data_IF_737907681065
#
_entry.id   IF_737907681065
#
_cell.length_a   1.000
_cell.length_b   1.000
_cell.length_c   1.000
_cell.angle_alpha   90.00
_cell.angle_beta   90.00
_cell.angle_gamma   90.00
#
_symmetry.space_group_name_H-M   'P 1'
#
loop_
_entity.id
_entity.type
_entity.pdbx_description
1 polymer ?
#
# COMPACT_ATOMS: atom_id res chain seq x y z
N UNK A 1 -20.81 7.72 27.82
CA UNK A 1 -21.02 6.76 27.10
C UNK A 1 -21.30 5.31 27.58
N UNK A 2 -22.53 4.35 26.77
CA UNK A 2 -23.01 3.50 27.09
C UNK A 2 -22.03 2.55 27.52
N UNK A 3 -22.06 1.75 28.74
CA UNK A 3 -20.59 0.56 29.22
C UNK A 3 -20.76 0.02 27.32
N UNK A 4 -21.68 -0.55 26.76
CA UNK A 4 -21.56 -1.56 25.72
C UNK A 4 -19.92 -0.66 24.42
N UNK A 5 -19.99 0.63 24.60
CA UNK A 5 -19.78 1.51 23.23
C UNK A 5 -18.04 1.58 23.90
N UNK A 6 -17.96 1.75 25.10
CA UNK A 6 -16.64 1.53 25.56
C UNK A 6 -15.77 0.75 25.91
N UNK A 7 -16.47 -1.17 25.69
CA UNK A 7 -16.22 -2.33 26.01
C UNK A 7 -15.74 -2.86 24.48
N UNK A 8 -16.32 -2.10 23.44
CA UNK A 8 -16.00 -2.12 21.84
C UNK A 8 -14.90 -1.23 21.29
N UNK A 9 -14.76 -0.08 22.14
CA UNK A 9 -13.37 0.44 22.02
C UNK A 9 -12.38 0.01 22.08
N UNK A 10 -11.88 -0.42 23.77
CA UNK A 10 -11.19 -0.93 24.72
C UNK A 10 -11.06 -2.34 23.62
N UNK A 11 -11.98 -3.42 23.21
CA UNK A 11 -11.71 -4.11 22.34
C UNK A 11 -11.13 -4.14 20.98
N UNK A 12 -11.46 -3.22 20.24
CA UNK A 12 -10.61 -2.65 19.10
C UNK A 12 -9.07 -2.05 19.57
N UNK A 13 -8.51 -1.36 20.22
CA UNK A 13 -7.30 -0.69 20.87
C UNK A 13 -6.73 -2.10 20.94
N UNK A 14 -7.31 -2.78 21.72
CA UNK A 14 -6.52 -4.15 22.01
C UNK A 14 -6.41 -5.24 21.01
N UNK A 15 -7.08 -5.25 19.85
CA UNK A 15 -7.39 -5.81 18.48
C UNK A 15 -5.76 -5.29 17.82
N UNK A 16 -5.79 -4.05 17.56
CA UNK A 16 -4.68 -3.27 16.83
C UNK A 16 -3.28 -3.56 17.23
N UNK A 17 -3.20 -3.81 18.84
CA UNK A 17 -1.83 -4.05 19.23
C UNK A 17 -1.41 -5.82 19.02
N UNK A 18 -2.54 -7.08 19.26
CA UNK A 18 -2.27 -8.33 18.95
C UNK A 18 -2.49 -8.62 17.61
N UNK A 19 -3.03 -7.67 16.73
CA UNK A 19 -2.94 -8.36 15.19
C UNK A 19 -1.94 -8.51 14.40
N UNK A 20 -1.39 -10.00 13.85
CA UNK A 20 0.26 -9.86 13.48
C UNK A 20 0.50 -9.09 12.22
N UNK A 21 1.43 -8.40 12.42
CA UNK A 21 2.13 -7.31 10.95
C UNK A 21 3.09 -8.83 10.39
N UNK A 22 2.85 -9.14 9.39
CA UNK A 22 3.60 -9.52 8.42
C UNK A 22 5.28 -9.16 8.33
N UNK A 23 6.06 -10.04 8.61
CA UNK A 23 5.99 -11.45 8.05
C UNK A 23 5.43 -12.37 8.78
N UNK A 24 4.48 -12.28 9.94
CA UNK A 24 3.99 -12.95 11.06
C UNK A 24 3.17 -13.59 10.13
N UNK A 25 2.73 -14.83 10.57
CA UNK A 25 1.37 -16.08 9.89
C UNK A 25 0.38 -15.07 10.72
N UNK A 26 -0.64 -15.36 9.39
CA UNK A 26 -1.83 -15.14 10.09
C UNK A 26 -2.37 -15.56 10.99
N UNK A 27 -3.13 -15.07 12.09
CA UNK A 27 -3.82 -15.55 13.39
C UNK A 27 -5.29 -16.15 13.29
N UNK A 28 -6.19 -16.96 13.72
CA UNK A 28 -7.25 -17.01 13.94
C UNK A 28 -8.28 -16.16 14.82
N UNK A 29 -9.38 -16.28 14.62
CA UNK A 29 -10.29 -15.49 15.74
C UNK A 29 -9.88 -16.24 17.05
N UNK A 30 -9.80 -17.45 17.02
CA UNK A 30 -9.67 -17.90 18.45
C UNK A 30 -8.25 -17.52 19.37
N UNK A 31 -7.37 -17.62 18.46
CA UNK A 31 -6.23 -16.96 19.30
C UNK A 31 -6.06 -15.65 19.20
N UNK A 32 -6.78 -14.78 18.47
CA UNK A 32 -7.02 -13.45 18.25
C UNK A 32 -7.80 -13.32 19.93
N UNK A 33 -8.76 -13.62 19.95
CA UNK A 33 -9.45 -13.99 21.39
C UNK A 33 -9.01 -14.10 22.55
N UNK A 34 -7.91 -15.30 21.92
CA UNK A 34 -7.26 -15.35 23.41
C UNK A 34 -6.25 -14.38 23.97
N UNK A 35 -5.25 -13.61 22.66
CA UNK A 35 -4.74 -12.85 22.49
C UNK A 35 -5.07 -11.57 23.45
N UNK A 36 -6.45 -11.10 22.90
CA UNK A 36 -7.40 -10.26 23.59
C UNK A 36 -7.39 -10.22 25.19
N UNK A 37 -7.82 -11.30 25.54
CA UNK A 37 -8.34 -12.14 26.98
C UNK A 37 -6.55 -11.50 27.62
N UNK A 38 -5.85 -12.46 27.50
CA UNK A 38 -4.42 -12.16 27.60
C UNK A 38 -3.62 -10.79 28.37
N UNK A 39 -4.56 -9.67 27.49
CA UNK A 39 -4.27 -8.30 27.94
C UNK A 39 -5.29 -7.78 28.90
N UNK A 40 -5.70 -8.70 29.39
CA UNK A 40 -6.70 -8.01 30.49
C UNK A 40 -8.22 -8.09 29.70
N UNK A 41 -8.70 -8.13 28.49
CA UNK A 41 -10.01 -7.63 28.02
C UNK A 41 -10.97 -8.90 28.15
N UNK A 42 -11.94 -8.63 28.51
CA UNK A 42 -13.15 -9.34 28.59
C UNK A 42 -14.13 -9.59 27.62
N UNK A 43 -13.12 -9.85 26.59
CA UNK A 43 -13.88 -10.05 25.64
C UNK A 43 -13.97 -11.57 24.86
N UNK A 44 -14.85 -12.07 24.23
CA UNK A 44 -14.89 -13.34 23.50
C UNK A 44 -14.80 -13.55 22.32
N UNK A 45 -14.15 -14.96 21.72
CA UNK A 45 -14.69 -15.31 20.43
C UNK A 45 -15.78 -14.77 19.66
N UNK A 46 -16.92 -14.79 19.94
CA UNK A 46 -18.41 -14.43 19.06
C UNK A 46 -18.14 -12.88 19.38
N UNK A 47 -17.74 -11.89 19.99
CA UNK A 47 -17.67 -10.73 20.00
C UNK A 47 -16.36 -10.25 18.95
N UNK A 48 -15.21 -10.92 19.03
CA UNK A 48 -13.85 -10.59 18.30
C UNK A 48 -14.98 -10.91 16.34
N UNK A 49 -14.99 -12.18 16.45
CA UNK A 49 -15.50 -12.55 15.25
C UNK A 49 -16.37 -11.65 14.80
N UNK A 50 -18.00 -10.75 15.78
CA UNK A 50 -18.59 -9.86 15.26
C UNK A 50 -17.94 -8.77 14.52
N UNK A 51 -17.06 -8.32 15.38
CA UNK A 51 -16.50 -6.81 15.60
C UNK A 51 -15.12 -7.19 13.92
N UNK A 52 -14.82 -8.37 13.83
CA UNK A 52 -13.65 -8.50 12.65
C UNK A 52 -14.61 -9.04 11.15
N UNK A 53 -15.54 -9.19 11.31
CA UNK A 53 -16.72 -9.75 10.16
C UNK A 53 -17.19 -8.55 9.67
N UNK A 54 -17.29 -7.27 10.22
CA UNK A 54 -17.48 -5.93 9.80
C UNK A 54 -16.16 -5.55 8.66
N UNK A 55 -16.51 -5.26 7.34
CA UNK A 55 -15.81 -4.74 6.45
C UNK A 55 -15.00 -3.38 6.51
N UNK A 56 -16.11 -2.66 7.18
CA UNK A 56 -15.81 -1.44 7.87
C UNK A 56 -14.42 -0.95 9.14
N UNK A 57 -14.87 -2.11 9.94
CA UNK A 57 -13.68 -1.99 10.94
C UNK A 57 -12.64 -3.11 10.85
N UNK A 58 -12.68 -3.75 9.24
CA UNK A 58 -11.22 -4.15 8.87
C UNK A 58 -10.75 -3.58 8.07
N UNK A 59 -11.12 -2.27 7.31
CA UNK A 59 -10.94 -1.50 7.02
C UNK A 59 -9.94 -0.59 7.30
N UNK A 60 -11.00 -0.12 8.80
CA UNK A 60 -10.29 1.08 9.45
C UNK A 60 -9.30 1.09 10.36
N UNK A 61 -9.10 -0.82 10.43
CA UNK A 61 -7.71 -1.18 11.37
C UNK A 61 -6.70 -1.71 10.28
N UNK A 62 -6.71 -1.47 8.88
CA UNK A 62 -5.78 -1.50 8.14
C UNK A 62 -5.55 -3.36 8.35
N UNK A 63 -6.29 -4.43 7.76
CA UNK A 63 -6.57 -5.80 7.89
C UNK A 63 -7.41 -6.14 7.24
N UNK A 64 -7.07 -7.20 7.00
CA UNK A 64 -7.47 -8.81 5.86
C UNK A 64 -7.84 -9.78 6.64
N UNK A 65 -8.92 -10.50 6.17
CA UNK A 65 -9.05 -11.99 6.34
C UNK A 65 -8.26 -12.89 5.17
N UNK A 66 -7.27 -13.70 5.79
CA UNK A 66 -7.15 -14.62 5.06
C UNK A 66 -7.49 -15.84 5.25
N UNK A 67 -7.69 -17.24 4.02
CA UNK A 67 -7.87 -18.87 4.11
C UNK A 67 -6.53 -19.64 4.39
N UNK A 68 -6.97 -19.81 5.94
CA UNK A 68 -5.99 -20.82 6.23
C UNK A 68 -6.20 -22.18 6.51
N UNK A 69 -6.37 -23.03 5.26
CA UNK A 69 -7.40 -23.91 4.70
C UNK A 69 -8.61 -23.92 4.96
N UNK A 70 -8.97 -24.71 6.05
CA UNK A 70 -10.82 -24.60 5.87
C UNK A 70 -11.02 -23.61 7.32
N UNK A 71 -10.39 -22.51 7.64
CA UNK A 71 -10.40 -21.41 8.54
C UNK A 71 -10.31 -20.21 8.06
N UNK A 72 -11.01 -19.50 8.42
CA UNK A 72 -10.31 -17.68 8.38
C UNK A 72 -9.10 -17.59 9.68
N UNK A 73 -8.30 -16.86 8.90
CA UNK A 73 -6.80 -15.77 9.58
C UNK A 73 -7.41 -14.18 9.69
N UNK A 74 -6.86 -13.69 10.38
CA UNK A 74 -6.45 -12.19 10.24
C UNK A 74 -5.26 -11.71 10.26
N UNK A 75 -4.71 -10.99 9.28
CA UNK A 75 -3.70 -10.24 9.51
C UNK A 75 -3.91 -8.76 9.50
N UNK A 76 -2.90 -7.85 9.69
CA UNK A 76 -2.62 -6.43 8.91
C UNK A 76 -2.56 -6.65 7.47
N UNK A 77 -3.34 -5.82 6.91
CA UNK A 77 -3.39 -5.72 5.13
C UNK A 77 -2.50 -3.88 5.46
N UNK A 78 -1.03 -4.30 5.71
CA UNK A 78 -0.13 -3.73 5.96
C UNK A 78 0.12 -2.88 4.23
N UNK A 79 0.46 -1.54 4.50
CA UNK A 79 0.88 -0.67 3.98
C UNK A 79 2.04 -1.31 3.10
N UNK A 80 2.04 -1.45 1.60
CA UNK A 80 2.99 -1.55 1.12
C UNK A 80 4.01 -0.67 1.21
N UNK A 81 4.76 0.13 1.75
CA UNK A 81 5.16 1.12 2.06
C UNK A 81 5.34 0.77 3.56
N UNK A 82 4.63 0.20 4.61
CA UNK A 82 4.89 -0.07 5.99
C UNK A 82 6.12 -1.56 5.48
N UNK A 83 5.79 -1.83 4.38
CA UNK A 83 6.38 -3.88 4.25
C UNK A 83 7.86 -3.68 3.58
N UNK A 84 7.70 -2.40 2.53
CA UNK A 84 9.29 -2.13 1.79
C UNK A 84 9.62 -0.70 1.94
N UNK A 85 10.65 -0.27 2.44
CA UNK A 85 11.64 0.41 2.68
C UNK A 85 11.49 1.09 0.98
N UNK A 86 11.35 2.57 0.55
CA UNK A 86 11.21 2.49 -0.98
C UNK A 86 12.95 2.35 -1.20
N UNK A 87 14.07 1.98 -0.38
CA UNK A 87 15.16 1.57 -0.62
C UNK A 87 15.33 0.24 -1.52
N UNK A 88 14.15 -1.06 -0.59
CA UNK A 88 13.76 -2.09 -1.03
C UNK A 88 13.46 -2.38 -2.87
N UNK A 89 12.11 -1.45 -2.81
CA UNK A 89 11.90 -1.30 -4.20
C UNK A 89 12.76 -0.61 -5.57
N UNK A 90 13.70 -0.09 -4.73
CA UNK A 90 15.07 0.26 -5.36
C UNK A 90 16.17 -0.33 -5.85
N UNK A 91 16.01 -1.22 -4.84
CA UNK A 91 17.16 -2.53 -4.81
C UNK A 91 16.54 -3.31 -5.89
N UNK A 92 15.51 -3.42 -5.92
CA UNK A 92 15.11 -4.70 -7.06
C UNK A 92 14.85 -4.03 -8.57
N UNK A 93 14.32 -2.70 -8.55
CA UNK A 93 14.76 -2.45 -9.70
C UNK A 93 16.23 -1.81 -10.20
N UNK A 94 17.38 -1.80 -9.41
CA UNK A 94 18.37 -1.75 -9.64
C UNK A 94 18.98 -3.34 -10.47
N UNK A 95 18.54 -3.92 -9.33
CA UNK A 95 18.84 -5.59 -9.68
C UNK A 95 18.60 -5.98 -11.20
N UNK A 96 17.02 -5.56 -11.66
CA UNK A 96 16.98 -5.85 -12.75
C UNK A 96 16.86 -4.98 -13.81
N UNK A 97 17.31 -3.88 -13.61
CA UNK A 97 17.24 -2.84 -15.06
C UNK A 97 18.14 -2.40 -15.00
N UNK A 98 19.31 -2.03 -13.69
CA UNK A 98 20.48 -1.21 -14.35
C UNK A 98 22.00 -2.18 -14.18
N UNK A 99 21.51 -3.11 -13.22
CA UNK A 99 22.96 -4.44 -13.26
C UNK A 99 23.82 -4.72 -14.45
N UNK A 100 22.56 -4.81 -15.60
CA UNK A 100 23.52 -4.88 -17.06
C UNK A 100 24.24 -4.02 -17.30
N UNK A 101 23.86 -2.70 -17.19
CA UNK A 101 24.26 -1.62 -17.62
C UNK A 101 25.60 -1.01 -17.22
N UNK A 102 25.71 -2.35 -15.79
CA UNK A 102 27.18 -1.54 -15.02
C UNK A 102 28.36 -1.93 -15.86
N UNK A 103 29.69 -1.71 -15.44
CA UNK A 103 30.98 -2.83 -15.50
C UNK A 103 31.05 -3.95 -14.49
N UNK A 104 31.36 -4.81 -14.86
CA UNK A 104 31.20 -6.15 -14.11
C UNK A 104 31.93 -6.17 -12.49
N UNK A 105 32.53 -5.95 -12.60
CA UNK A 105 33.23 -5.22 -11.11
C UNK A 105 33.01 -4.46 -9.99
N UNK A 106 32.01 -3.01 -10.73
CA UNK A 106 30.59 -2.41 -9.86
C UNK A 106 29.84 -3.11 -10.05
N UNK A 107 29.36 -3.92 -10.62
CA UNK A 107 28.05 -5.23 -10.83
C UNK A 107 28.17 -5.59 -9.29
N UNK A 108 28.94 -6.60 -9.53
CA UNK A 108 29.45 -7.08 -8.29
C UNK A 108 29.06 -7.04 -6.88
N UNK A 109 29.91 -5.89 -6.80
CA UNK A 109 29.85 -5.09 -5.72
C UNK A 109 28.77 -4.45 -5.18
N UNK A 110 27.65 -3.75 -6.23
CA UNK A 110 26.61 -3.12 -5.85
C UNK A 110 25.29 -4.32 -5.61
N UNK A 111 25.69 -5.14 -6.34
CA UNK A 111 24.58 -6.60 -6.17
C UNK A 111 24.52 -7.18 -4.77
N UNK A 112 26.15 -7.53 -4.38
CA UNK A 112 26.67 -7.65 -2.93
C UNK A 112 25.73 -6.66 -1.92
N UNK A 113 26.28 -5.46 -1.97
CA UNK A 113 25.30 -4.86 -1.18
C UNK A 113 23.77 -4.54 -1.38
N UNK A 114 23.03 -4.16 -2.22
CA UNK A 114 21.55 -4.64 -2.70
C UNK A 114 21.17 -5.87 -2.20
N UNK A 115 21.93 -6.98 -2.19
CA UNK A 115 21.29 -8.46 -2.08
C UNK A 115 20.42 -8.43 -0.86
N UNK A 116 20.40 -8.19 0.41
CA UNK A 116 19.93 -8.49 1.43
C UNK A 116 18.25 -7.39 1.27
N UNK A 117 18.30 -6.42 0.69
CA UNK A 117 17.27 -5.49 0.27
C UNK A 117 16.42 -6.32 -0.80
N UNK A 118 16.87 -6.89 -1.96
CA UNK A 118 16.85 -7.79 -2.89
C UNK A 118 15.86 -8.97 -2.51
N UNK A 119 16.46 -10.00 -1.59
CA UNK A 119 16.13 -11.07 -1.01
C UNK A 119 14.63 -10.93 -0.18
N UNK A 120 14.28 -9.52 0.68
CA UNK A 120 13.66 -9.29 1.64
C UNK A 120 12.28 -9.38 0.33
N UNK A 121 12.94 -8.05 -0.98
CA UNK A 121 11.26 -7.82 -1.86
C UNK A 121 11.14 -9.23 -2.66
N UNK A 122 12.25 -10.50 -2.71
CA UNK A 122 12.03 -11.70 -3.44
C UNK A 122 11.03 -12.37 -2.56
N UNK A 123 10.95 -12.33 -1.21
CA UNK A 123 10.68 -13.38 -0.81
C UNK A 123 9.37 -12.44 -0.44
N UNK A 124 8.73 -11.30 -0.05
CA UNK A 124 7.84 -10.54 -0.22
C UNK A 124 7.12 -11.12 -1.72
N UNK A 125 7.84 -10.52 -2.98
CA UNK A 125 7.07 -11.58 -4.01
C UNK A 125 6.48 -12.83 -4.33
N UNK A 126 7.63 -13.56 -3.42
CA UNK A 126 6.81 -15.26 -3.73
C UNK A 126 5.44 -15.28 -2.79
N UNK A 127 5.10 -14.64 -1.45
CA UNK A 127 3.92 -14.88 -0.72
C UNK A 127 3.17 -14.23 -1.23
N UNK A 128 3.25 -13.08 -2.10
CA UNK A 128 2.23 -12.43 -2.46
C UNK A 128 1.20 -13.12 -4.00
N UNK A 129 0.59 -13.68 -3.60
CA UNK A 129 -0.16 -14.12 -5.36
C UNK A 129 -0.74 -13.26 -6.06
N UNK A 130 -1.28 -11.91 -5.85
CA UNK A 130 -1.33 -11.25 -6.72
C UNK A 130 -0.18 -10.41 -7.00
N UNK A 131 0.08 -10.32 -8.60
CA UNK A 131 1.08 -9.64 -9.04
C UNK A 131 0.77 -8.64 -9.39
N UNK A 132 -0.52 -7.95 -9.82
CA UNK A 132 -1.15 -6.65 -10.40
C UNK A 132 -0.42 -5.32 -9.92
N UNK A 133 0.02 -5.57 -8.13
CA UNK A 133 1.00 -3.95 -7.76
C UNK A 133 2.01 -3.82 -8.85
N UNK A 134 2.29 -5.22 -9.66
CA UNK A 134 3.65 -4.98 -10.85
C UNK A 134 3.44 -4.17 -11.49
N UNK A 135 2.25 -3.76 -12.30
CA UNK A 135 1.49 -3.29 -13.42
C UNK A 135 1.01 -2.02 -12.28
N UNK A 136 1.51 -1.55 -11.71
CA UNK A 136 0.87 0.13 -10.94
C UNK A 136 2.54 0.96 -10.87
N UNK A 137 3.04 0.12 -11.25
CA UNK A 137 4.71 1.72 -11.14
C UNK A 137 5.14 0.89 -12.55
N UNK A 138 5.36 1.91 -13.72
CA UNK A 138 5.78 1.74 -14.92
C UNK A 138 6.92 2.54 -15.18
N UNK A 139 8.37 2.24 -15.02
CA UNK A 139 9.32 2.89 -15.07
C UNK A 139 10.10 3.03 -16.90
N UNK A 140 10.26 3.99 -17.64
CA UNK A 140 11.23 3.52 -18.23
C UNK A 140 12.49 3.66 -17.95
N UNK A 141 13.50 3.03 -19.00
CA UNK A 141 14.47 2.38 -18.45
C UNK A 141 15.81 3.47 -18.44
N UNK A 142 15.69 4.33 -19.35
CA UNK A 142 16.23 6.03 -19.20
C UNK A 142 16.22 6.96 -18.45
N UNK A 143 14.88 6.96 -17.49
CA UNK A 143 14.51 7.60 -16.16
C UNK A 143 14.93 6.93 -15.25
N UNK A 144 15.20 5.21 -14.86
CA UNK A 144 14.93 4.89 -13.56
C UNK A 144 16.23 5.57 -12.91
N UNK A 145 17.43 5.88 -13.61
CA UNK A 145 18.94 6.20 -12.71
C UNK A 145 17.88 7.59 -12.27
N UNK A 146 17.58 8.13 -12.76
CA UNK A 146 17.70 9.79 -11.89
C UNK A 146 16.23 9.63 -11.15
N UNK A 147 14.86 8.89 -11.45
CA UNK A 147 14.07 8.45 -10.45
C UNK A 147 14.20 7.66 -9.33
N UNK A 148 15.27 7.04 -9.13
CA UNK A 148 15.83 6.50 -7.89
C UNK A 148 16.72 7.22 -7.13
N UNK A 149 17.31 8.18 -7.88
CA UNK A 149 18.37 9.23 -6.75
C UNK A 149 17.78 10.81 -6.39
N UNK A 150 16.25 11.10 -6.94
CA UNK A 150 15.55 11.86 -6.49
C UNK A 150 14.78 11.69 -5.75
N UNK A 151 14.84 12.88 -4.55
CA UNK A 151 13.81 12.42 -3.21
C UNK A 151 12.47 12.81 -3.77
N UNK A 152 11.72 11.86 -3.46
CA UNK A 152 10.83 10.98 -3.44
C UNK A 152 9.87 11.96 -3.28
N UNK A 153 8.46 12.92 -3.55
CA UNK A 153 7.86 13.74 -3.16
C UNK A 153 6.91 12.91 -1.78
N UNK A 154 6.61 13.36 -0.86
CA UNK A 154 5.07 13.70 -0.06
C UNK A 154 4.25 12.74 -0.61
N UNK A 155 4.01 13.57 -1.36
CA UNK A 155 2.77 13.60 -2.42
C UNK A 155 2.44 12.37 -3.27
N UNK A 156 4.00 11.83 -3.79
CA UNK A 156 4.32 10.81 -4.77
C UNK A 156 4.28 9.38 -3.56
N UNK A 157 4.95 9.67 -2.71
CA UNK A 157 4.41 8.84 -1.57
C UNK A 157 3.30 8.36 -1.61
N UNK A 158 2.03 9.34 -1.15
CA UNK A 158 1.06 9.12 -0.88
C UNK A 158 -0.01 8.46 -1.82
N UNK A 159 0.91 8.87 -2.93
CA UNK A 159 0.09 8.58 -4.86
C UNK A 159 0.53 7.04 -4.76
N UNK A 160 1.95 6.65 -4.21
CA UNK A 160 2.15 4.78 -4.16
C UNK A 160 1.54 4.24 -3.26
N UNK A 161 1.43 4.93 -1.82
CA UNK A 161 0.77 4.81 -0.86
C UNK A 161 -1.07 4.02 -1.17
N UNK A 162 -1.42 4.64 -1.94
CA UNK A 162 -2.86 4.73 -2.65
C UNK A 162 -2.83 3.81 -3.60
N UNK A 163 -2.43 3.41 -4.79
CA UNK A 163 -2.18 2.83 -5.64
C UNK A 163 -1.58 1.13 -5.25
N UNK A 164 -1.35 1.04 -4.35
CA UNK A 164 -0.82 -0.48 -3.49
C UNK A 164 -2.27 -0.91 -2.72
N UNK A 165 -2.58 0.43 -1.92
CA UNK A 165 -3.79 0.38 -0.69
C UNK A 165 -5.03 -0.05 -1.56
N UNK A 166 -5.03 -0.79 -3.07
CA UNK A 166 -6.39 0.46 -3.92
C UNK A 166 -7.71 1.12 -2.63
N UNK A 167 -6.69 2.22 -2.79
CA UNK A 167 -7.41 3.07 -1.62
C UNK A 167 -7.39 4.24 -2.61
N UNK A 168 -8.83 5.25 -2.28
CA UNK A 168 -9.43 6.97 -2.80
C UNK A 168 -8.50 7.55 -2.70
N UNK A 169 -7.91 8.72 -3.29
CA UNK A 169 -7.17 10.03 -3.00
C UNK A 169 -8.12 11.34 -3.22
N UNK A 170 -8.26 12.05 -2.21
CA UNK A 170 -8.60 13.34 -3.16
C UNK A 170 -7.29 14.20 -3.30
N UNK A 171 -7.63 14.73 -4.86
CA UNK A 171 -6.46 14.80 -5.36
C UNK A 171 -6.94 15.84 -5.72
N UNK A 172 -5.89 17.39 -5.64
CA UNK A 172 -6.16 18.70 -5.84
C UNK A 172 -5.05 19.09 -6.88
N UNK A 173 -5.46 19.91 -8.05
CA UNK A 173 -4.28 19.57 -9.30
C UNK A 173 -4.71 21.04 -9.92
N UNK A 174 -3.84 21.75 -10.77
CA UNK A 174 -4.22 22.74 -11.49
C UNK A 174 -4.53 22.30 -13.34
N UNK A 175 -5.14 22.96 -13.86
CA UNK A 175 -5.21 22.37 -15.56
C UNK A 175 -4.83 23.57 -15.92
N UNK A 176 -3.92 23.40 -16.94
CA UNK A 176 -3.37 24.55 -17.93
C UNK A 176 -4.33 25.42 -17.96
N UNK A 177 -3.95 27.20 -17.89
CA UNK A 177 -5.16 28.00 -18.48
C UNK A 177 -6.35 28.26 -17.34
N UNK A 178 -6.27 27.89 -16.68
CA UNK A 178 -7.02 27.93 -15.11
C UNK A 178 -6.35 28.45 -13.69
N UNK A 179 -7.08 29.73 -13.44
CA UNK A 179 -6.54 30.21 -12.58
C UNK A 179 -6.82 29.27 -10.62
N UNK A 180 -8.08 28.50 -10.56
CA UNK A 180 -8.01 28.11 -9.93
C UNK A 180 -7.65 26.38 -9.72
N UNK A 181 -7.44 25.77 -8.73
CA UNK A 181 -7.25 24.43 -8.46
C UNK A 181 -8.65 23.74 -8.44
N UNK A 182 -8.75 22.71 -8.80
CA UNK A 182 -10.02 21.74 -9.26
C UNK A 182 -9.75 20.69 -7.83
N UNK A 183 -10.32 20.10 -7.13
CA UNK A 183 -10.18 19.02 -6.54
C UNK A 183 -11.17 17.89 -6.74
N UNK A 184 -10.49 16.96 -6.73
CA UNK A 184 -11.37 15.49 -7.22
C UNK A 184 -11.38 14.35 -6.73
N UNK A 185 -12.25 13.44 -5.98
CA UNK A 185 -11.65 12.17 -5.42
C UNK A 185 -11.72 11.02 -6.88
N UNK A 186 -10.70 10.28 -6.47
CA UNK A 186 -9.73 9.56 -7.52
C UNK A 186 -9.50 8.07 -7.27
N UNK A 187 -9.54 6.79 -7.80
CA UNK A 187 -9.06 6.11 -7.43
C UNK A 187 -7.68 5.74 -8.43
N UNK A 188 -6.25 5.85 -7.77
CA UNK A 188 -5.18 5.66 -9.10
C UNK A 188 -4.88 4.03 -9.02
N UNK A 189 -4.68 4.65 -10.39
CA UNK A 189 -4.72 2.92 -10.99
C UNK A 189 -3.22 2.71 -11.27
N UNK A 190 -1.91 3.64 -11.90
CA UNK A 190 -0.90 3.42 -12.29
C UNK A 190 -0.80 4.44 -12.52
N UNK A 191 1.18 4.90 -11.77
CA UNK A 191 2.37 5.58 -12.40
C UNK A 191 3.41 5.60 -12.99
N UNK A 192 3.11 5.82 -13.99
CA UNK A 192 4.22 6.07 -15.34
C UNK A 192 5.48 7.49 -15.19
N UNK A 193 6.36 6.45 -15.03
CA UNK A 193 7.47 7.44 -14.83
C UNK A 193 8.80 7.78 -16.33
N UNK A 194 8.12 8.26 -17.42
CA UNK A 194 8.71 8.60 -18.51
C UNK A 194 9.68 9.34 -18.68
N UNK A 195 10.07 9.77 -19.94
CA UNK A 195 11.55 10.16 -20.43
C UNK A 195 10.92 11.56 -20.01
N UNK A 196 10.70 12.45 -20.29
CA UNK A 196 9.89 13.80 -20.71
C UNK A 196 9.00 14.01 -18.78
N UNK A 197 8.04 13.39 -18.90
CA UNK A 197 7.59 13.41 -17.04
C UNK A 197 6.60 12.27 -16.59
N UNK A 198 6.54 12.57 -15.22
CA UNK A 198 5.60 11.51 -14.67
C UNK A 198 4.43 11.70 -14.53
N UNK A 199 3.38 10.75 -14.93
CA UNK A 199 1.99 10.69 -15.26
C UNK A 199 1.19 9.89 -14.22
N UNK A 200 0.31 10.32 -13.61
CA UNK A 200 -0.16 9.54 -12.71
C UNK A 200 -1.95 9.00 -13.61
N UNK A 201 -1.94 7.60 -13.90
CA UNK A 201 -3.42 7.39 -14.10
C UNK A 201 -4.47 7.38 -13.23
N UNK A 202 -5.39 7.39 -13.22
CA UNK A 202 -6.71 7.51 -12.48
C UNK A 202 -8.23 7.34 -13.16
N UNK A 203 -8.99 6.62 -11.96
CA UNK A 203 -10.34 6.39 -12.24
C UNK A 203 -11.13 7.53 -11.26
N UNK A 204 -12.08 8.18 -11.68
CA UNK A 204 -12.89 9.09 -10.96
C UNK A 204 -14.24 8.08 -10.82
N UNK A 205 -15.60 7.95 -10.16
CA UNK A 205 -16.68 7.70 -9.57
C UNK A 205 -17.36 7.33 -11.22
N UNK A 206 -17.44 8.89 -11.74
CA UNK A 206 -18.09 9.15 -13.66
C UNK A 206 -17.68 8.10 -13.93
N UNK A 207 -15.73 7.84 -14.20
CA UNK A 207 -15.62 6.99 -15.26
C UNK A 207 -15.78 5.68 -14.88
N UNK A 208 -15.72 5.09 -13.84
CA UNK A 208 -15.98 3.56 -13.27
C UNK A 208 -17.63 3.53 -13.64
N UNK A 209 -18.34 4.21 -13.04
CA UNK A 209 -19.47 4.06 -13.57
C UNK A 209 -20.35 4.18 -15.47
N UNK A 210 -19.43 4.19 -15.84
CA UNK A 210 -19.95 4.72 -16.88
C UNK A 210 -18.60 3.61 -18.13
N UNK A 211 -17.88 3.37 -17.91
CA UNK A 211 -16.56 2.78 -17.90
C UNK A 211 -16.14 3.16 -19.19
N UNK A 212 -15.84 4.69 -18.88
CA UNK A 212 -14.90 5.81 -19.87
C UNK A 212 -13.27 5.50 -19.20
N UNK A 213 -12.58 5.99 -19.96
CA UNK A 213 -11.06 5.47 -20.14
C UNK A 213 -10.37 6.33 -19.14
N UNK A 214 -9.64 6.00 -18.49
CA UNK A 214 -8.81 6.26 -17.48
C UNK A 214 -8.33 7.93 -17.66
N UNK A 215 -8.35 9.02 -16.78
CA UNK A 215 -7.66 10.23 -16.98
C UNK A 215 -6.51 9.99 -16.66
N UNK A 216 -5.61 10.75 -17.23
CA UNK A 216 -3.84 11.16 -16.95
C UNK A 216 -3.92 12.11 -16.49
N UNK A 217 -2.96 12.82 -15.84
CA UNK A 217 -2.63 13.89 -15.29
C UNK A 217 -0.92 13.89 -14.52
N UNK A 218 0.21 14.74 -15.66
CA UNK A 218 1.08 14.98 -15.29
C UNK A 218 1.56 15.71 -13.07
N UNK A 219 2.51 14.93 -12.76
CA UNK A 219 2.52 15.11 -11.72
C UNK A 219 2.93 16.55 -11.00
N UNK A 220 3.45 17.39 -12.02
CA UNK A 220 4.32 18.61 -11.68
C UNK A 220 2.69 19.51 -11.92
N UNK A 221 1.51 19.08 -11.65
CA UNK A 221 0.05 19.70 -11.99
C UNK A 221 -0.78 19.58 -10.71
N UNK A 222 0.05 18.52 -10.14
CA UNK A 222 -0.79 18.09 -8.46
C UNK A 222 -0.26 19.17 -7.29
N UNK A 223 -1.00 19.56 -6.76
CA UNK A 223 -0.58 20.63 -5.96
C UNK A 223 -0.81 19.69 -4.45
N UNK A 224 -1.66 19.17 -4.06
CA UNK A 224 -1.47 18.35 -3.18
C UNK A 224 -2.39 17.17 -3.19
N UNK A 225 -1.94 15.75 -2.39
CA UNK A 225 -2.87 14.34 -2.44
C UNK A 225 -3.34 14.38 -0.69
N UNK A 226 -4.18 13.60 -0.28
CA UNK A 226 -4.76 13.13 0.76
C UNK A 226 -5.28 11.83 0.82
N UNK A 227 -4.73 11.39 1.67
CA UNK A 227 -5.72 10.04 1.68
C UNK A 227 -7.43 9.87 2.52
N UNK A 228 -8.10 9.35 1.78
CA UNK A 228 -9.25 9.18 1.97
C UNK A 228 -9.74 8.04 2.59
N UNK A 229 -9.52 7.95 4.06
CA UNK A 229 -10.06 6.60 5.03
C UNK A 229 -11.36 6.79 4.44
N UNK A 230 -12.02 5.18 4.33
CA UNK A 230 -13.35 5.39 3.86
C UNK A 230 -13.93 4.23 5.01
#
# INVERSE_FOLDING_TARGET
>A
MPKHQLKTIETLLCLAEVIPHPPAKPITYQELADAVIDRGSSTDYHAVRRILNNERVRNLLGIEQVLLGRTHGIRYRASLLERFSHTELVAYLVENHLNTLLPKEIRQRLSEHLKPHYERFQLFNEYMRDKHWLKKLTIEPERLGTWLVEPVSPDVERILSALYREQHLLMRYYVSGCVGAHEEKIMPIELQVKQEDTFLLYQTRETQKYGQEAKSIPIQFIKEVQLIYQ
#
